data_IF_786106146113
#
_entry.id   IF_786106146113
#
_cell.length_a   1.000
_cell.length_b   1.000
_cell.length_c   1.000
_cell.angle_alpha   90.00
_cell.angle_beta   90.00
_cell.angle_gamma   90.00
#
_symmetry.space_group_name_H-M   'P 1'
#
loop_
_entity.id
_entity.type
_entity.pdbx_description
1 polymer ?
#
# COMPACT_ATOMS: atom_id res chain seq x y z
N UNK A 1 -29.16 -56.32 -31.01
CA UNK A 1 -28.27 -56.04 -31.31
C UNK A 1 -27.57 -54.81 -31.41
N UNK A 2 -26.70 -54.51 -30.39
CA UNK A 2 -26.29 -53.22 -30.36
C UNK A 2 -24.88 -52.57 -31.32
N UNK A 3 -25.35 -51.24 -31.97
CA UNK A 3 -24.01 -51.04 -32.72
C UNK A 3 -22.99 -49.56 -31.87
N UNK A 4 -21.77 -50.27 -31.06
CA UNK A 4 -20.97 -49.41 -30.57
C UNK A 4 -20.60 -48.37 -31.24
N UNK A 5 -20.51 -47.03 -31.04
CA UNK A 5 -19.80 -45.98 -32.09
C UNK A 5 -19.21 -44.96 -30.62
N UNK A 6 -17.63 -45.13 -30.59
CA UNK A 6 -16.99 -43.91 -30.31
C UNK A 6 -17.45 -43.11 -31.41
N UNK A 7 -17.29 -42.09 -30.14
CA UNK A 7 -16.39 -40.61 -30.61
C UNK A 7 -16.00 -39.86 -29.34
N UNK A 8 -14.66 -39.27 -30.30
CA UNK A 8 -13.88 -38.66 -29.63
C UNK A 8 -14.17 -37.27 -29.49
N UNK A 9 -14.19 -36.47 -28.39
CA UNK A 9 -14.57 -35.40 -28.18
C UNK A 9 -12.83 -34.25 -27.54
N UNK A 10 -12.21 -34.42 -27.90
CA UNK A 10 -11.59 -33.16 -28.04
C UNK A 10 -11.09 -32.29 -26.57
N UNK A 11 -10.82 -32.73 -25.71
CA UNK A 11 -9.97 -31.71 -24.23
C UNK A 11 -8.88 -30.62 -25.00
N UNK A 12 -10.27 -29.75 -24.65
CA UNK A 12 -8.95 -28.28 -24.88
C UNK A 12 -9.19 -27.61 -23.50
N UNK A 13 -7.91 -27.40 -22.51
CA UNK A 13 -8.19 -27.42 -21.23
C UNK A 13 -6.96 -26.32 -21.68
N UNK A 14 -7.65 -24.38 -21.90
CA UNK A 14 -7.41 -23.61 -22.01
C UNK A 14 -6.32 -23.37 -20.60
N UNK A 15 -5.71 -22.99 -20.20
CA UNK A 15 -4.95 -23.17 -19.05
C UNK A 15 -5.03 -20.90 -19.11
N UNK A 16 -5.70 -20.45 -17.56
CA UNK A 16 -5.84 -19.40 -17.38
C UNK A 16 -4.79 -19.07 -16.87
N UNK A 17 -3.62 -18.50 -17.83
CA UNK A 17 -2.60 -17.94 -16.95
C UNK A 17 -2.99 -16.55 -16.23
N UNK A 18 -2.89 -17.08 -14.75
CA UNK A 18 -3.34 -15.71 -13.85
C UNK A 18 -1.90 -14.88 -13.68
N UNK A 19 -1.59 -13.73 -14.67
CA UNK A 19 -0.66 -12.95 -14.46
C UNK A 19 -0.92 -11.87 -12.88
N UNK A 20 -0.66 -12.09 -11.95
CA UNK A 20 0.10 -11.56 -11.00
C UNK A 20 0.39 -9.73 -11.11
N UNK A 21 -0.42 -8.77 -10.55
CA UNK A 21 0.16 -7.98 -11.03
C UNK A 21 1.27 -7.74 -10.34
N UNK A 22 3.26 -7.39 -10.59
CA UNK A 22 4.14 -6.95 -10.36
C UNK A 22 3.88 -6.04 -9.32
N UNK A 23 4.21 -6.42 -7.62
CA UNK A 23 4.01 -5.11 -6.81
C UNK A 23 5.32 -4.42 -6.87
N UNK A 24 5.51 -3.65 -7.20
CA UNK A 24 6.63 -2.26 -7.50
C UNK A 24 6.39 -1.19 -5.82
N UNK A 25 7.23 -1.38 -5.35
CA UNK A 25 7.57 -1.52 -4.11
C UNK A 25 7.54 0.38 -4.40
N UNK A 26 6.43 0.96 -4.83
CA UNK A 26 6.62 2.33 -5.15
C UNK A 26 7.34 3.30 -3.75
N UNK A 27 8.71 3.46 -3.84
CA UNK A 27 8.83 3.79 -3.25
C UNK A 27 8.55 5.51 -2.89
N UNK A 28 8.34 6.05 -1.52
CA UNK A 28 7.60 7.07 -0.77
C UNK A 28 8.33 8.05 -2.02
N UNK A 29 7.58 9.14 -2.74
CA UNK A 29 7.97 10.42 -2.78
C UNK A 29 8.89 11.13 -2.15
N UNK A 30 10.32 11.24 -2.87
CA UNK A 30 11.47 12.14 -2.02
C UNK A 30 10.63 13.43 -1.12
N UNK A 31 9.78 14.00 -2.05
CA UNK A 31 9.13 15.23 -1.26
C UNK A 31 8.31 15.19 -0.08
N UNK A 32 7.63 13.98 -0.32
CA UNK A 32 6.56 13.83 0.95
C UNK A 32 7.72 13.08 1.91
N UNK A 33 8.71 12.31 1.86
CA UNK A 33 10.02 11.87 2.70
C UNK A 33 10.40 12.59 3.43
N UNK A 34 10.90 13.84 2.54
CA UNK A 34 11.16 15.26 3.60
C UNK A 34 10.33 15.57 4.02
N UNK A 35 9.27 15.96 4.16
CA UNK A 35 8.42 16.36 4.47
C UNK A 35 8.18 15.67 6.29
N UNK A 36 7.83 14.10 5.79
CA UNK A 36 8.05 13.09 7.20
C UNK A 36 9.37 13.30 8.04
N UNK A 37 10.30 13.35 7.79
CA UNK A 37 11.63 13.27 8.22
C UNK A 37 11.78 14.86 8.99
N UNK A 38 11.36 15.89 8.24
CA UNK A 38 11.07 17.07 8.77
C UNK A 38 10.34 17.22 9.72
N UNK A 39 9.21 16.41 10.11
CA UNK A 39 8.26 15.94 11.05
C UNK A 39 8.71 15.39 12.37
N UNK A 40 10.03 14.40 12.19
CA UNK A 40 10.50 13.35 12.95
C UNK A 40 11.66 14.77 13.64
N UNK A 41 11.96 15.18 12.95
CA UNK A 41 13.34 15.91 13.46
C UNK A 41 12.77 17.07 13.96
N UNK A 42 11.99 17.78 14.18
CA UNK A 42 11.48 19.00 14.63
C UNK A 42 10.11 18.80 15.52
N UNK A 43 9.69 17.69 15.73
CA UNK A 43 8.80 17.05 16.48
C UNK A 43 7.59 18.07 15.86
N UNK A 44 7.08 18.47 14.73
CA UNK A 44 6.43 19.42 14.24
C UNK A 44 5.82 18.45 13.65
N UNK A 45 4.21 18.59 13.52
CA UNK A 45 2.73 17.91 13.36
C UNK A 45 2.95 17.76 11.75
N UNK A 46 2.15 16.91 10.83
CA UNK A 46 1.78 16.71 9.94
C UNK A 46 0.51 16.16 9.77
N UNK A 47 0.13 16.47 8.58
CA UNK A 47 -1.20 15.44 8.38
C UNK A 47 -0.44 14.77 7.08
N UNK A 48 -0.84 13.48 7.40
CA UNK A 48 -0.81 12.73 6.57
C UNK A 48 -2.31 12.19 5.66
N UNK A 49 -2.51 12.22 4.40
CA UNK A 49 -3.54 11.96 3.64
C UNK A 49 -2.90 10.41 3.20
N UNK A 50 -4.78 9.27 3.54
CA UNK A 50 -4.78 8.35 2.92
C UNK A 50 -6.03 7.97 2.16
N UNK A 51 -6.54 6.78 1.81
CA UNK A 51 -7.56 6.84 1.19
C UNK A 51 -8.66 6.87 1.91
N UNK A 52 -9.85 8.19 1.93
CA UNK A 52 -10.71 8.24 2.90
C UNK A 52 -10.11 9.13 4.43
N UNK A 53 -8.96 8.82 4.64
CA UNK A 53 -8.75 9.61 5.92
C UNK A 53 -7.85 10.91 5.50
N UNK A 54 -7.62 11.67 6.72
CA UNK A 54 -6.32 12.17 7.04
C UNK A 54 -6.01 12.62 8.96
N UNK A 55 -4.78 12.43 8.41
CA UNK A 55 -4.08 11.21 9.89
C UNK A 55 -3.27 12.57 10.40
N UNK A 56 -3.59 13.38 11.13
CA UNK A 56 -2.87 14.47 11.90
C UNK A 56 -1.78 13.69 12.89
N UNK A 57 -0.83 13.47 12.55
CA UNK A 57 0.39 12.95 13.41
C UNK A 57 2.02 13.60 13.21
N UNK A 58 2.70 13.51 14.47
CA UNK A 58 4.20 13.61 14.74
C UNK A 58 4.99 12.56 14.93
N UNK A 59 5.41 12.77 13.43
CA UNK A 59 6.04 11.17 12.99
C UNK A 59 7.63 10.92 14.37
N UNK A 60 7.61 9.40 14.19
CA UNK A 60 8.20 9.18 15.34
C UNK A 60 9.18 8.30 14.65
N UNK A 61 9.20 7.50 13.62
CA UNK A 61 10.13 6.67 13.22
C UNK A 61 9.51 6.49 11.77
N UNK A 62 10.94 6.10 10.48
CA UNK A 62 10.33 6.04 9.33
C UNK A 62 11.05 5.51 8.52
N UNK A 63 10.30 3.93 8.15
CA UNK A 63 11.20 2.55 7.35
C UNK A 63 10.82 2.66 6.36
N UNK A 64 10.86 1.56 5.71
CA UNK A 64 10.76 1.72 3.89
C UNK A 64 9.49 1.34 3.55
N UNK A 65 8.51 0.79 4.70
CA UNK A 65 7.39 -0.07 4.14
C UNK A 65 6.54 1.15 5.38
N UNK A 66 6.77 1.37 6.11
CA UNK A 66 6.11 1.71 7.09
C UNK A 66 6.47 3.43 7.58
N UNK A 67 5.27 4.10 8.02
CA UNK A 67 5.84 5.50 8.89
C UNK A 67 4.95 5.68 10.17
N UNK A 68 5.68 5.43 10.79
CA UNK A 68 5.36 5.70 12.49
C UNK A 68 5.56 6.93 12.90
N UNK A 69 4.22 7.08 13.60
CA UNK A 69 3.49 9.02 14.31
C UNK A 69 2.76 8.23 16.04
N UNK A 70 2.43 9.23 16.04
CA UNK A 70 1.75 9.51 17.35
C UNK A 70 0.54 10.77 17.22
N UNK A 71 -0.55 10.60 17.35
CA UNK A 71 -1.65 11.52 17.24
C UNK A 71 -2.16 11.98 18.80
N UNK A 72 -2.84 12.91 18.57
CA UNK A 72 -3.45 13.23 20.02
C UNK A 72 -4.69 11.89 20.90
N UNK A 73 -5.26 11.11 19.96
CA UNK A 73 -6.19 10.00 20.03
C UNK A 73 -5.01 8.56 19.98
N UNK A 74 -3.90 8.55 19.92
CA UNK A 74 -3.48 7.47 19.88
C UNK A 74 -1.89 7.54 20.01
N UNK A 75 -1.50 6.54 21.00
CA UNK A 75 -0.07 6.99 21.49
C UNK A 75 0.93 6.60 20.46
N UNK A 76 0.58 5.77 19.45
CA UNK A 76 1.11 5.07 18.40
C UNK A 76 -0.21 4.89 17.23
N UNK A 77 0.64 4.92 16.20
CA UNK A 77 0.09 5.03 14.55
C UNK A 77 1.35 4.73 13.73
N UNK A 78 0.68 3.35 13.24
CA UNK A 78 1.66 2.94 11.93
C UNK A 78 0.66 2.76 10.48
N UNK A 79 1.70 3.67 9.66
CA UNK A 79 0.87 3.93 8.77
C UNK A 79 1.69 3.11 7.22
N UNK A 80 1.19 2.28 6.65
CA UNK A 80 1.39 1.37 5.22
C UNK A 80 2.15 2.74 4.59
N UNK A 81 3.59 2.96 3.79
CA UNK A 81 3.62 3.98 2.91
C UNK A 81 3.51 4.25 1.47
N UNK A 82 3.00 2.97 1.14
CA UNK A 82 1.95 2.24 -0.44
C UNK A 82 0.91 3.44 -0.25
N UNK A 83 0.35 3.33 1.12
CA UNK A 83 -1.16 3.75 0.69
C UNK A 83 -1.02 5.73 1.30
N UNK A 84 -0.03 6.21 1.33
CA UNK A 84 0.46 7.50 1.65
C UNK A 84 -0.17 7.94 0.11
N UNK A 85 -1.31 8.89 0.31
CA UNK A 85 -1.33 9.97 -1.02
C UNK A 85 -0.72 10.95 -0.94
N UNK A 86 -0.60 11.80 0.10
CA UNK A 86 -0.20 12.82 0.36
C UNK A 86 0.37 13.48 1.54
N UNK A 87 1.43 14.25 1.91
CA UNK A 87 1.95 14.84 3.48
C UNK A 87 1.77 16.70 3.18
N UNK A 88 0.50 16.90 4.31
CA UNK A 88 0.92 18.44 4.36
C UNK A 88 1.30 19.01 5.98
N UNK A 89 1.97 19.93 5.72
CA UNK A 89 2.63 20.84 7.10
C UNK A 89 1.14 22.12 7.23
N UNK A 90 0.77 22.13 8.20
CA UNK A 90 0.53 23.33 8.88
C UNK A 90 0.91 24.81 8.89
#
# INVERSE_FOLDING_TARGET
>A
MRPHRLWIGFGFAFALQLAAPAAHADELDPSMRALLEQSQREKRGVTVYVPGHAIPIVVTAIGSEVVEGRSQEHQRVVIDADEILAVAQP
#
